data_IF_413638492433
#
_entry.id   IF_413638492433
#
_cell.length_a   1.000
_cell.length_b   1.000
_cell.length_c   1.000
_cell.angle_alpha   90.00
_cell.angle_beta   90.00
_cell.angle_gamma   90.00
#
_symmetry.space_group_name_H-M   'P 1'
#
loop_
_entity.id
_entity.type
_entity.pdbx_description
1 polymer ?
#
# COMPACT_ATOMS: atom_id res chain seq x y z
N UNK A 1 -21.90 -12.41 -30.39
CA UNK A 1 -20.27 -11.54 -29.75
C UNK A 1 -20.33 -11.16 -28.19
N UNK A 2 -20.60 -11.55 -27.45
CA UNK A 2 -20.41 -10.87 -25.93
C UNK A 2 -19.08 -10.28 -26.22
N UNK A 3 -19.11 -8.87 -25.57
CA UNK A 3 -17.87 -8.12 -25.06
C UNK A 3 -17.52 -8.40 -24.02
N UNK A 4 -16.74 -9.11 -23.57
CA UNK A 4 -16.41 -9.10 -21.95
C UNK A 4 -15.61 -7.63 -21.73
N UNK A 5 -16.39 -6.80 -20.98
CA UNK A 5 -16.27 -6.01 -20.74
C UNK A 5 -15.22 -6.01 -19.82
N UNK A 6 -13.94 -6.08 -20.34
CA UNK A 6 -12.82 -5.75 -18.76
C UNK A 6 -12.84 -5.00 -17.91
N UNK A 7 -14.00 -5.28 -17.15
CA UNK A 7 -13.17 -3.96 -15.83
C UNK A 7 -11.89 -3.97 -15.43
N UNK A 8 -11.57 -3.33 -15.83
CA UNK A 8 -9.91 -2.59 -14.90
C UNK A 8 -10.05 -3.24 -13.79
N UNK A 9 -9.27 -3.81 -12.78
CA UNK A 9 -9.08 -3.80 -11.48
C UNK A 9 -8.62 -2.60 -11.39
N UNK A 10 -9.39 -1.81 -9.93
CA UNK A 10 -8.65 -0.55 -9.63
C UNK A 10 -7.16 -0.88 -9.09
N UNK A 11 -6.40 -0.14 -9.54
CA UNK A 11 -4.80 0.41 -9.47
C UNK A 11 -5.08 0.15 -7.80
N UNK A 12 -3.83 -0.43 -7.58
CA UNK A 12 -3.61 -0.73 -6.44
C UNK A 12 -1.91 -0.48 -5.59
N UNK A 13 -1.72 0.10 -4.87
CA UNK A 13 -0.12 0.78 -4.09
C UNK A 13 0.03 -0.12 -3.12
N UNK A 14 1.49 0.11 -2.74
CA UNK A 14 1.93 -0.12 -1.14
C UNK A 14 2.67 1.18 -0.94
N UNK A 15 2.66 1.67 0.23
CA UNK A 15 3.90 2.33 0.46
C UNK A 15 5.29 2.42 1.55
N UNK A 16 6.18 1.99 0.60
CA UNK A 16 7.12 1.54 1.51
C UNK A 16 7.43 2.87 2.17
N UNK A 17 7.78 2.91 3.31
CA UNK A 17 8.49 3.87 4.16
C UNK A 17 10.47 3.82 3.88
N UNK A 18 10.54 5.00 3.99
CA UNK A 18 12.07 5.08 3.47
C UNK A 18 13.37 5.06 4.40
N UNK A 19 12.93 4.68 5.84
CA UNK A 19 13.52 4.58 7.00
C UNK A 19 12.78 3.42 7.52
N UNK A 20 13.24 2.01 7.75
CA UNK A 20 12.57 0.95 7.89
C UNK A 20 12.96 -0.16 7.43
N UNK A 21 13.88 -0.19 6.53
CA UNK A 21 14.49 -2.03 6.02
C UNK A 21 14.93 -2.53 7.43
N UNK A 22 14.61 -3.25 7.77
CA UNK A 22 15.85 -4.38 8.86
C UNK A 22 16.94 -4.57 8.25
N UNK A 23 17.61 -4.21 8.62
CA UNK A 23 19.19 -4.61 8.53
C UNK A 23 19.49 -5.95 8.66
N UNK A 24 18.50 -6.78 9.00
CA UNK A 24 18.49 -8.42 9.52
C UNK A 24 18.21 -9.28 8.17
N UNK A 25 17.25 -8.20 7.59
CA UNK A 25 16.40 -8.80 6.21
C UNK A 25 16.12 -7.53 5.04
N UNK A 26 16.50 -7.84 4.47
CA UNK A 26 16.46 -6.42 2.57
C UNK A 26 15.32 -6.39 2.09
N UNK A 27 14.60 -7.72 2.55
CA UNK A 27 13.30 -7.72 1.34
C UNK A 27 12.30 -7.20 2.50
N UNK A 28 12.28 -7.06 3.99
CA UNK A 28 12.07 -6.37 4.68
C UNK A 28 11.70 -4.61 4.93
N UNK A 29 10.47 -4.59 4.93
CA UNK A 29 10.25 -3.04 5.18
C UNK A 29 9.43 -2.23 6.17
N UNK A 30 9.69 -1.58 7.00
CA UNK A 30 7.75 -0.86 7.01
C UNK A 30 7.29 -0.13 6.08
N UNK A 31 5.77 0.20 6.25
CA UNK A 31 4.83 0.65 4.96
C UNK A 31 4.06 1.40 6.11
N UNK A 32 3.47 2.40 5.42
CA UNK A 32 2.46 3.38 5.78
C UNK A 32 1.42 2.87 5.48
N UNK A 33 0.65 2.30 6.93
CA UNK A 33 -0.94 1.77 6.27
C UNK A 33 -1.80 2.57 7.30
N UNK A 34 -3.34 2.16 7.12
CA UNK A 34 -4.51 3.27 7.32
C UNK A 34 -5.26 2.55 8.11
N UNK A 35 -5.47 2.49 9.37
CA UNK A 35 -6.74 2.09 9.86
C UNK A 35 -8.44 2.55 9.53
N UNK A 36 -8.46 2.19 9.06
CA UNK A 36 -10.03 2.60 8.57
C UNK A 36 -11.06 2.17 9.26
N UNK A 37 -10.51 1.94 10.32
CA UNK A 37 -12.00 1.38 11.03
C UNK A 37 -11.65 2.48 12.61
N UNK A 38 -10.97 3.27 12.67
CA UNK A 38 -10.95 3.95 13.60
C UNK A 38 -11.76 5.28 13.59
N UNK A 39 -12.28 4.87 15.39
CA UNK A 39 -13.60 6.10 15.31
C UNK A 39 -13.36 7.13 15.28
N UNK A 40 -12.15 8.03 15.11
CA UNK A 40 -12.11 9.42 14.56
C UNK A 40 -11.83 9.67 13.03
N UNK A 41 -12.36 8.39 12.35
CA UNK A 41 -11.66 8.20 10.63
C UNK A 41 -10.66 7.49 10.52
N UNK A 42 -9.81 7.77 9.03
CA UNK A 42 -9.04 6.91 8.94
C UNK A 42 -8.07 7.81 9.75
N UNK A 43 -6.55 6.41 10.38
CA UNK A 43 -6.10 7.13 11.08
C UNK A 43 -4.15 5.86 10.23
N UNK A 44 -3.54 7.33 9.86
CA UNK A 44 -2.05 6.90 9.10
C UNK A 44 -1.08 6.38 10.35
N UNK A 45 -0.23 5.26 9.94
CA UNK A 45 1.13 5.06 10.97
C UNK A 45 1.52 4.05 10.15
N UNK A 46 3.01 4.18 11.16
CA UNK A 46 4.10 2.88 10.52
C UNK A 46 3.71 1.76 10.94
N UNK A 47 3.19 0.92 9.87
CA UNK A 47 2.97 -0.52 9.92
C UNK A 47 4.22 -1.58 10.31
N UNK A 48 3.98 -2.67 10.39
CA UNK A 48 4.89 -3.84 11.00
C UNK A 48 6.13 -3.87 9.99
N UNK A 49 7.03 -4.55 10.38
CA UNK A 49 8.13 -4.74 9.32
C UNK A 49 7.47 -6.12 8.87
N UNK A 50 7.41 -5.97 7.34
CA UNK A 50 6.81 -7.04 6.43
C UNK A 50 7.67 -7.32 4.81
N UNK A 51 7.64 -8.35 4.27
CA UNK A 51 7.77 -8.91 2.71
C UNK A 51 7.07 -7.82 2.08
N UNK A 52 7.31 -7.49 0.73
CA UNK A 52 6.51 -6.84 0.14
C UNK A 52 5.36 -7.29 -0.27
N UNK A 53 5.97 -9.16 -0.46
CA UNK A 53 4.66 -9.98 -1.05
C UNK A 53 3.22 -9.68 0.39
N UNK A 54 3.50 -9.64 1.52
CA UNK A 54 3.01 -9.18 2.77
C UNK A 54 2.27 -8.19 2.63
N UNK A 55 3.18 -7.06 2.20
CA UNK A 55 2.35 -5.73 1.88
C UNK A 55 1.29 -5.89 1.23
N UNK A 56 1.45 -6.41 -0.04
CA UNK A 56 1.01 -5.99 -1.49
C UNK A 56 -0.65 -6.82 -0.91
N UNK A 57 -0.55 -8.07 -0.19
CA UNK A 57 -1.56 -8.91 0.29
C UNK A 57 -2.48 -7.74 1.32
N UNK A 58 -2.09 -7.35 2.21
CA UNK A 58 -2.60 -6.49 3.44
C UNK A 58 -3.02 -5.16 3.29
N UNK A 59 -2.08 -4.77 2.81
CA UNK A 59 -1.63 -3.29 3.49
C UNK A 59 -1.83 -2.29 2.31
N UNK A 60 -2.39 -2.80 0.83
CA UNK A 60 -2.20 -1.90 -0.24
C UNK A 60 -3.35 -0.94 0.07
N UNK A 61 -3.37 0.27 -0.89
CA UNK A 61 -4.06 1.12 -0.70
C UNK A 61 -4.67 1.75 -2.37
N UNK A 62 -5.80 2.80 -2.21
CA UNK A 62 -5.90 3.18 -4.24
C UNK A 62 -5.66 4.67 -3.98
N UNK A 63 -4.91 5.13 -5.26
CA UNK A 63 -4.85 6.80 -5.18
C UNK A 63 -5.70 7.13 -4.59
N UNK A 64 -7.24 7.14 -4.52
CA UNK A 64 -8.11 8.40 -3.96
C UNK A 64 -8.15 8.28 -1.97
N UNK A 65 -6.96 6.88 -1.90
CA UNK A 65 -6.54 7.17 -0.62
C UNK A 65 -5.42 7.83 -0.04
N UNK A 66 -4.73 7.43 -1.17
CA UNK A 66 -3.54 8.52 -1.05
C UNK A 66 -3.75 10.09 -1.20
N UNK A 67 -4.54 10.58 -2.36
CA UNK A 67 -4.97 11.79 -2.08
C UNK A 67 -5.63 12.27 -0.67
N UNK A 68 -6.52 11.56 -0.37
CA UNK A 68 -6.88 12.17 1.10
C UNK A 68 -6.01 11.92 2.15
N UNK A 69 -5.08 11.03 2.26
CA UNK A 69 -4.30 11.27 3.38
C UNK A 69 -3.46 12.29 3.69
N UNK A 70 -2.82 12.33 4.80
CA UNK A 70 -1.71 13.50 5.26
C UNK A 70 -0.48 13.25 5.01
N UNK A 71 -0.12 14.46 4.43
CA UNK A 71 1.30 15.02 4.20
C UNK A 71 2.18 13.94 3.84
N UNK A 72 2.51 14.13 5.05
CA UNK A 72 4.09 13.09 5.38
C UNK A 72 3.65 11.44 4.46
N UNK A 73 2.17 10.71 4.16
CA UNK A 73 1.92 9.84 3.77
C UNK A 73 1.95 10.29 1.93
N UNK A 74 1.68 11.22 1.38
CA UNK A 74 1.75 11.89 -0.30
C UNK A 74 3.24 12.24 -0.71
N UNK A 75 4.48 12.15 0.79
CA UNK A 75 5.49 12.24 0.44
C UNK A 75 6.13 10.92 0.22
N UNK A 76 5.24 9.78 -0.02
CA UNK A 76 5.79 8.27 0.05
C UNK A 76 5.77 8.10 -1.22
N UNK A 77 6.81 7.57 -2.29
CA UNK A 77 6.79 7.09 -3.38
C UNK A 77 5.74 5.65 -3.16
N UNK A 78 4.88 5.41 -4.32
CA UNK A 78 3.76 4.74 -4.02
C UNK A 78 4.65 3.53 -5.25
N UNK A 79 4.52 2.34 -4.53
CA UNK A 79 4.58 1.06 -5.58
C UNK A 79 3.56 0.33 -6.22
N UNK A 80 3.22 0.42 -7.27
CA UNK A 80 2.22 -0.28 -8.05
C UNK A 80 2.22 -2.05 -7.65
N UNK A 81 1.00 -2.12 -7.07
CA UNK A 81 0.59 -3.68 -6.95
C UNK A 81 0.62 -4.12 -8.29
N UNK A 82 1.41 -4.68 -9.05
CA UNK A 82 1.03 -5.64 -10.28
C UNK A 82 0.47 -6.72 -9.85
N UNK A 83 -0.46 -7.72 -10.07
CA UNK A 83 -0.60 -9.29 -10.48
C UNK A 83 0.40 -10.12 -11.49
N UNK A 84 1.23 -9.45 -11.78
CA UNK A 84 2.23 -10.00 -12.16
C UNK A 84 3.39 -10.51 -11.40
N UNK A 85 2.83 -11.65 -10.76
CA UNK A 85 4.67 -12.11 -10.23
C UNK A 85 3.39 -14.16 -10.15
N UNK A 86 3.10 -14.63 -10.43
CA UNK A 86 3.57 -16.23 -10.75
C UNK A 86 3.92 -16.84 -11.54
#
# INVERSE_FOLDING_TARGET
MKADLYVDKPKRYVLPMPYGADDDDPDDSHYAVVNREYHAGPAWHQGPCVSFKEAREHYSVTQADIDAAPDWVKTITPVEVTDDEQ
#
